data_IF_109056437779
#
_entry.id   IF_109056437779
#
_cell.length_a   1.000
_cell.length_b   1.000
_cell.length_c   1.000
_cell.angle_alpha   90.00
_cell.angle_beta   90.00
_cell.angle_gamma   90.00
#
_symmetry.space_group_name_H-M   'P 1'
#
loop_
_entity.id
_entity.type
_entity.pdbx_description
1 polymer ?
#
# COMPACT_ATOMS: atom_id res chain seq x y z
N UNK A 1 -1.28 -17.73 70.50
CA UNK A 1 -0.01 -17.04 70.48
C UNK A 1 -0.32 -16.42 69.29
N UNK A 2 -0.83 -14.55 68.85
CA UNK A 2 -1.30 -14.16 67.49
C UNK A 2 0.18 -13.85 66.83
N UNK A 3 0.59 -14.25 65.83
CA UNK A 3 1.43 -13.82 65.13
C UNK A 3 1.40 -12.75 64.21
N UNK A 4 2.12 -11.00 64.19
CA UNK A 4 1.52 -10.37 63.36
C UNK A 4 2.25 -10.59 62.02
N UNK A 5 1.29 -10.29 60.95
CA UNK A 5 1.34 -10.53 59.51
C UNK A 5 1.84 -9.27 58.76
N UNK A 6 2.91 -8.50 59.50
CA UNK A 6 3.17 -7.08 58.81
C UNK A 6 4.60 -6.97 58.95
N UNK A 7 5.77 -7.94 58.88
CA UNK A 7 6.97 -7.96 59.01
C UNK A 7 7.55 -8.73 58.14
N UNK A 8 6.69 -9.85 57.47
CA UNK A 8 7.15 -10.27 56.06
C UNK A 8 6.60 -9.39 55.07
N UNK A 9 6.50 -8.48 54.63
CA UNK A 9 6.41 -7.19 53.47
C UNK A 9 7.19 -6.51 53.43
N UNK A 10 8.29 -6.13 54.48
CA UNK A 10 9.15 -5.22 54.19
C UNK A 10 10.26 -5.55 53.81
N UNK A 11 10.69 -7.10 53.73
CA UNK A 11 11.73 -7.81 54.14
C UNK A 11 12.32 -7.73 51.84
N UNK A 12 10.92 -8.40 51.56
CA UNK A 12 10.49 -8.61 50.40
C UNK A 12 11.32 -6.93 49.23
N UNK A 13 10.91 -6.41 49.71
CA UNK A 13 10.80 -5.14 49.04
C UNK A 13 12.56 -4.42 49.01
N UNK A 14 13.35 -4.92 50.41
CA UNK A 14 14.88 -4.74 50.01
C UNK A 14 15.88 -5.73 48.93
N UNK A 15 14.75 -7.03 48.57
CA UNK A 15 15.49 -7.95 48.14
C UNK A 15 15.66 -7.69 46.65
N UNK A 16 14.59 -6.67 46.27
CA UNK A 16 14.57 -6.28 44.53
C UNK A 16 15.08 -4.79 43.90
N UNK A 17 15.67 -4.48 44.82
CA UNK A 17 16.47 -3.54 44.53
C UNK A 17 17.56 -3.64 44.21
N UNK A 18 18.53 -4.75 45.10
CA UNK A 18 19.83 -5.27 44.46
C UNK A 18 19.84 -5.88 43.10
N UNK A 19 18.71 -6.14 42.39
CA UNK A 19 18.96 -6.76 41.15
C UNK A 19 19.20 -5.91 40.22
N UNK A 20 18.79 -4.95 40.08
CA UNK A 20 18.81 -3.97 38.80
C UNK A 20 20.30 -3.22 39.05
N UNK A 21 21.09 -3.20 39.80
CA UNK A 21 22.64 -2.42 39.81
C UNK A 21 23.46 -3.39 39.55
N UNK A 22 23.32 -4.72 38.75
CA UNK A 22 24.37 -5.64 38.45
C UNK A 22 24.05 -5.42 36.77
N UNK A 23 23.05 -5.46 36.34
CA UNK A 23 22.93 -5.66 34.59
C UNK A 23 23.08 -4.45 34.37
N UNK A 24 23.49 -3.10 34.80
CA UNK A 24 24.10 -2.19 33.90
C UNK A 24 25.53 -2.65 33.77
N UNK A 25 26.31 -2.61 34.69
CA UNK A 25 27.95 -2.75 34.64
C UNK A 25 28.39 -3.75 33.92
N UNK A 26 27.37 -4.86 33.22
CA UNK A 26 27.36 -5.97 32.25
C UNK A 26 27.07 -4.92 31.01
N UNK A 27 26.72 -4.47 30.59
CA UNK A 27 26.10 -3.67 29.21
C UNK A 27 27.48 -2.90 28.73
N UNK A 28 28.14 -2.47 29.60
CA UNK A 28 29.51 -1.51 29.20
C UNK A 28 30.85 -2.85 28.93
N UNK A 29 30.67 -3.72 29.50
CA UNK A 29 31.72 -4.88 29.17
C UNK A 29 31.50 -5.20 28.02
N UNK A 30 33.21 -5.62 27.21
CA UNK A 30 33.05 -6.66 25.93
C UNK A 30 34.49 -6.50 25.74
N UNK A 31 34.77 -7.52 24.87
CA UNK A 31 35.94 -8.03 25.15
C UNK A 31 36.40 -7.77 23.62
N UNK A 32 37.21 -7.73 22.82
CA UNK A 32 38.30 -7.23 21.59
C UNK A 32 39.63 -7.46 21.68
N UNK A 33 40.27 -8.05 20.08
CA UNK A 33 41.31 -8.59 19.76
C UNK A 33 42.54 -7.28 19.40
N UNK A 34 43.42 -7.09 19.89
CA UNK A 34 44.52 -6.80 19.01
C UNK A 34 44.63 -6.85 17.66
N UNK A 35 44.85 -6.07 16.70
CA UNK A 35 44.91 -5.83 15.15
C UNK A 35 46.35 -5.25 15.00
N UNK A 36 46.52 -4.07 15.08
CA UNK A 36 47.57 -3.33 14.82
C UNK A 36 48.11 -2.74 16.05
N UNK A 37 49.37 -2.14 15.99
CA UNK A 37 49.81 -1.43 17.08
C UNK A 37 50.77 -0.24 16.70
N UNK A 38 50.48 0.98 16.67
CA UNK A 38 51.35 2.23 16.19
C UNK A 38 51.84 2.93 17.65
N UNK A 39 53.16 2.34 17.67
CA UNK A 39 53.74 2.80 19.12
C UNK A 39 53.88 4.02 19.02
N UNK A 40 54.67 5.36 17.80
CA UNK A 40 54.63 6.34 18.01
C UNK A 40 53.50 7.32 18.55
N UNK A 41 52.38 6.92 17.91
CA UNK A 41 51.12 7.76 17.77
C UNK A 41 50.15 6.96 19.00
N UNK A 42 51.04 6.05 20.07
CA UNK A 42 50.36 5.53 20.86
C UNK A 42 48.96 5.22 20.35
N UNK A 43 48.68 4.30 19.53
CA UNK A 43 47.35 3.97 18.94
C UNK A 43 46.93 2.77 18.50
N UNK A 44 46.32 1.71 18.89
CA UNK A 44 46.32 0.98 18.87
C UNK A 44 44.39 0.67 17.93
N UNK A 45 44.60 -0.60 16.83
CA UNK A 45 43.89 -1.11 16.54
C UNK A 45 43.01 -2.37 17.17
N UNK A 46 42.19 -1.96 17.31
CA UNK A 46 41.34 -3.10 18.13
C UNK A 46 40.16 -4.31 17.23
N UNK A 47 39.90 -5.28 17.15
CA UNK A 47 38.84 -5.80 16.38
C UNK A 47 37.93 -6.43 17.67
N UNK A 48 36.76 -5.78 17.50
CA UNK A 48 35.68 -6.35 18.92
C UNK A 48 34.76 -7.62 18.12
N UNK A 49 34.18 -8.24 18.90
CA UNK A 49 33.22 -9.46 18.15
C UNK A 49 32.00 -9.29 19.22
N UNK A 50 31.80 -7.81 19.03
CA UNK A 50 30.48 -7.41 19.60
C UNK A 50 29.85 -6.25 18.62
N UNK A 51 28.59 -7.10 18.37
CA UNK A 51 27.58 -6.23 17.80
C UNK A 51 27.14 -4.71 18.04
N UNK A 52 27.08 -3.88 19.71
CA UNK A 52 27.03 -3.18 20.04
C UNK A 52 28.53 -1.86 19.93
N UNK A 53 29.10 -2.05 19.20
CA UNK A 53 30.66 -1.24 18.89
C UNK A 53 30.04 -0.42 17.79
N UNK A 54 29.09 -0.19 17.62
CA UNK A 54 28.51 0.94 16.72
C UNK A 54 28.06 1.87 17.66
N UNK A 55 27.86 1.55 18.99
CA UNK A 55 27.10 2.54 19.66
C UNK A 55 28.39 3.53 20.80
N UNK A 56 29.94 2.79 20.37
CA UNK A 56 31.30 3.78 20.79
C UNK A 56 30.80 4.91 19.84
N UNK A 57 31.04 6.11 20.47
CA UNK A 57 31.75 7.27 19.61
C UNK A 57 32.81 7.57 19.59
N UNK A 58 33.41 8.84 18.77
CA UNK A 58 34.97 9.22 18.79
C UNK A 58 34.66 9.94 20.43
N UNK A 59 36.33 9.96 20.92
CA UNK A 59 36.43 10.63 22.15
C UNK A 59 36.48 9.85 23.47
N UNK A 60 35.05 8.87 23.24
CA UNK A 60 34.84 7.83 24.52
C UNK A 60 35.64 7.26 25.12
N UNK A 61 35.71 7.57 26.76
CA UNK A 61 36.37 6.77 27.41
C UNK A 61 36.67 5.64 26.77
N UNK A 62 37.70 4.49 27.41
CA UNK A 62 37.80 3.25 27.47
C UNK A 62 38.89 2.77 28.62
N UNK A 63 38.44 1.86 29.60
CA UNK A 63 39.32 1.14 30.02
C UNK A 63 39.50 0.03 29.65
N UNK A 64 40.49 -0.76 29.43
CA UNK A 64 41.19 -2.06 29.38
C UNK A 64 41.92 -2.58 30.31
N UNK A 65 41.71 -4.00 30.26
CA UNK A 65 43.24 -4.64 30.94
C UNK A 65 43.12 -6.11 30.35
N UNK A 66 44.09 -7.20 30.77
CA UNK A 66 44.35 -8.39 30.67
C UNK A 66 43.17 -9.42 31.21
N UNK A 67 42.63 -10.47 30.72
CA UNK A 67 41.94 -11.45 31.19
C UNK A 67 42.74 -11.76 32.52
N UNK A 68 43.86 -11.99 32.34
CA UNK A 68 44.61 -12.81 33.79
C UNK A 68 44.98 -11.74 34.94
N UNK A 69 44.97 -10.27 34.80
CA UNK A 69 45.31 -9.14 35.59
C UNK A 69 44.32 -8.13 35.44
N UNK A 70 43.36 -8.15 36.23
CA UNK A 70 42.03 -7.48 35.76
C UNK A 70 42.27 -5.77 37.18
N UNK A 71 42.78 -6.36 38.01
CA UNK A 71 43.29 -4.91 38.89
C UNK A 71 43.86 -4.38 38.32
N UNK A 72 45.31 -4.24 37.16
CA UNK A 72 45.88 -3.34 36.34
C UNK A 72 44.70 -2.59 35.56
N UNK A 73 43.97 -1.33 35.24
CA UNK A 73 43.37 -0.64 34.18
C UNK A 73 44.31 0.01 33.88
N UNK A 74 44.39 0.45 32.13
CA UNK A 74 44.47 1.32 31.34
C UNK A 74 43.26 1.72 31.16
N UNK A 75 44.01 3.47 30.63
CA UNK A 75 42.68 4.20 29.99
C UNK A 75 43.28 4.66 28.44
N UNK A 76 41.88 4.92 27.64
CA UNK A 76 42.14 5.17 26.03
C UNK A 76 40.94 6.07 25.84
N UNK A 77 41.39 6.87 25.03
CA UNK A 77 40.16 7.43 23.61
C UNK A 77 40.11 6.75 22.71
N UNK A 78 38.59 7.10 22.39
CA UNK A 78 38.18 6.41 20.85
C UNK A 78 38.61 7.45 19.78
N UNK A 79 39.54 6.72 18.83
CA UNK A 79 40.01 8.13 17.51
C UNK A 79 38.82 8.06 16.75
N UNK A 80 39.22 6.39 16.13
CA UNK A 80 37.98 6.34 15.19
C UNK A 80 37.81 4.90 15.32
N UNK A 81 36.57 4.74 14.56
CA UNK A 81 35.74 3.21 14.37
C UNK A 81 35.14 2.55 13.23
N UNK A 82 34.90 1.58 13.56
CA UNK A 82 34.38 0.72 12.32
C UNK A 82 33.69 -0.16 12.73
N UNK A 83 32.83 -1.10 11.80
CA UNK A 83 32.18 -1.83 12.04
C UNK A 83 32.35 -3.14 13.18
N UNK A 84 33.50 -3.76 12.60
CA UNK A 84 34.21 -4.93 13.38
C UNK A 84 35.56 -4.45 14.21
N UNK A 85 36.07 -2.81 14.05
CA UNK A 85 37.42 -2.45 14.30
C UNK A 85 37.27 -1.10 15.16
N UNK A 86 37.85 -0.71 16.03
CA UNK A 86 38.08 0.20 16.41
C UNK A 86 39.29 0.74 16.98
N UNK A 87 40.12 2.21 16.94
CA UNK A 87 41.20 2.67 17.09
C UNK A 87 41.19 3.18 18.24
N UNK A 88 41.72 3.23 19.50
CA UNK A 88 41.74 4.09 20.52
C UNK A 88 43.57 4.24 20.71
N UNK A 89 43.56 5.81 21.02
CA UNK A 89 45.23 6.05 21.73
C UNK A 89 44.78 6.25 23.44
N UNK A 90 46.17 5.41 23.26
CA UNK A 90 46.36 5.04 24.80
C UNK A 90 47.39 6.86 25.17
N UNK A 91 47.04 7.41 25.92
CA UNK A 91 48.13 8.84 26.34
C UNK A 91 49.14 8.35 26.96
N UNK A 92 49.37 7.28 28.01
CA UNK A 92 50.59 6.74 29.03
C UNK A 92 50.76 5.39 27.99
N UNK A 93 50.81 5.20 27.00
CA UNK A 93 51.62 4.30 26.29
C UNK A 93 52.67 3.16 26.66
N UNK A 94 53.61 4.01 27.04
CA UNK A 94 54.67 3.59 28.02
C UNK A 94 54.26 2.66 29.11
N UNK A 95 53.90 3.43 30.03
CA UNK A 95 53.10 3.17 31.63
C UNK A 95 52.32 2.11 31.48
N UNK A 96 50.93 1.95 30.80
CA UNK A 96 50.47 1.07 30.19
C UNK A 96 51.11 -0.49 29.61
N UNK A 97 51.68 -0.50 29.04
CA UNK A 97 52.56 -1.90 28.51
C UNK A 97 53.16 -2.38 29.63
N UNK A 98 53.73 -1.60 30.76
CA UNK A 98 54.30 -2.69 32.16
C UNK A 98 52.76 -3.52 32.66
N UNK A 99 51.99 -2.70 32.66
CA UNK A 99 51.07 -2.96 33.59
C UNK A 99 50.30 -4.65 32.33
N UNK A 100 49.63 -4.29 31.37
CA UNK A 100 48.86 -4.77 30.56
C UNK A 100 49.79 -5.09 28.84
N UNK A 101 49.66 -6.90 28.69
CA UNK A 101 50.43 -6.74 27.52
C UNK A 101 49.91 -6.84 26.47
N UNK A 102 50.34 -5.85 25.61
CA UNK A 102 48.95 -5.15 24.21
C UNK A 102 50.56 -5.87 23.14
N UNK A 103 50.54 -7.08 22.77
CA UNK A 103 50.67 -7.64 21.53
C UNK A 103 49.62 -8.19 20.17
N UNK A 104 50.21 -8.07 19.41
CA UNK A 104 49.35 -8.31 18.33
C UNK A 104 48.52 -9.88 18.53
N UNK A 105 46.84 -9.99 18.23
CA UNK A 105 46.50 -11.29 18.50
C UNK A 105 45.77 -11.14 19.94
N UNK A 106 46.28 -10.78 21.14
CA UNK A 106 45.83 -10.42 22.28
C UNK A 106 44.56 -10.27 22.75
N UNK A 107 43.71 -10.87 23.54
CA UNK A 107 42.64 -10.77 24.06
C UNK A 107 42.43 -9.77 24.99
N UNK A 108 41.90 -8.66 25.01
CA UNK A 108 41.86 -7.49 26.27
C UNK A 108 40.12 -7.73 26.46
N UNK A 109 39.85 -7.32 27.90
CA UNK A 109 38.71 -6.86 28.18
C UNK A 109 38.32 -5.08 28.21
N UNK A 110 37.87 -5.20 28.02
CA UNK A 110 37.37 -3.46 27.85
C UNK A 110 36.25 -3.11 28.36
N UNK A 111 36.03 -1.83 29.27
CA UNK A 111 34.77 -1.19 29.77
C UNK A 111 34.87 0.02 29.40
N UNK A 112 33.65 0.88 29.21
CA UNK A 112 33.00 1.94 28.99
C UNK A 112 31.76 2.53 29.58
N UNK A 113 32.05 3.51 30.21
CA UNK A 113 30.68 4.03 30.88
C UNK A 113 29.74 4.70 29.71
N UNK A 114 30.56 5.48 29.00
CA UNK A 114 29.62 6.05 28.18
C UNK A 114 29.10 5.58 26.87
N UNK A 115 29.67 3.96 26.41
CA UNK A 115 29.01 2.95 26.14
C UNK A 115 27.72 2.19 27.07
N UNK A 116 27.81 1.94 27.66
CA UNK A 116 26.72 1.63 28.71
C UNK A 116 25.65 2.67 28.63
N UNK A 117 25.50 4.19 28.70
CA UNK A 117 25.14 4.84 28.75
C UNK A 117 23.99 5.35 27.22
N UNK A 118 25.39 5.15 25.99
CA UNK A 118 24.61 5.28 24.80
C UNK A 118 23.82 3.94 23.83
N UNK A 119 24.15 2.60 24.79
CA UNK A 119 23.13 1.74 24.60
C UNK A 119 21.82 1.70 25.19
N UNK A 120 21.95 2.72 27.09
CA UNK A 120 20.91 2.75 27.66
C UNK A 120 19.64 3.77 26.18
N UNK A 121 20.71 4.98 26.04
CA UNK A 121 19.78 5.95 25.14
C UNK A 121 19.78 5.30 23.87
N UNK A 122 20.24 4.52 22.97
CA UNK A 122 20.07 3.75 21.92
C UNK A 122 18.21 2.42 22.19
N UNK A 123 18.22 2.05 23.40
CA UNK A 123 17.23 0.99 23.62
C UNK A 123 15.67 2.32 24.07
N UNK A 124 16.37 3.18 24.46
CA UNK A 124 14.90 4.38 24.79
C UNK A 124 14.78 4.92 23.26
N UNK A 125 15.44 5.36 22.45
CA UNK A 125 15.19 5.56 20.50
C UNK A 125 14.69 4.44 20.24
N UNK A 126 15.03 3.32 19.88
CA UNK A 126 14.21 2.34 19.50
C UNK A 126 12.93 2.14 19.75
N UNK A 127 12.64 2.24 21.31
CA UNK A 127 11.31 2.05 21.67
C UNK A 127 10.53 3.54 21.16
N UNK A 128 11.13 4.71 20.74
CA UNK A 128 10.04 5.40 20.35
C UNK A 128 9.84 5.49 18.84
N UNK A 129 10.94 4.72 18.26
CA UNK A 129 10.73 4.58 16.97
C UNK A 129 9.76 3.59 16.81
N UNK A 130 9.72 2.19 17.14
CA UNK A 130 8.46 1.46 16.94
C UNK A 130 7.28 1.93 17.50
N UNK A 131 6.93 2.94 18.47
CA UNK A 131 6.07 3.97 19.14
C UNK A 131 5.30 4.24 17.70
N UNK A 132 6.20 5.23 17.09
CA UNK A 132 6.17 5.76 15.49
C UNK A 132 5.50 5.36 14.64
N UNK A 133 6.29 4.21 14.59
CA UNK A 133 6.05 2.99 13.53
C UNK A 133 4.40 2.27 13.54
N UNK A 134 4.28 2.03 14.59
CA UNK A 134 2.85 1.72 14.55
C UNK A 134 1.81 3.06 14.59
N UNK A 135 1.70 4.30 15.14
CA UNK A 135 1.29 5.26 14.97
C UNK A 135 1.08 5.43 12.99
N UNK A 136 2.17 5.67 12.62
CA UNK A 136 2.09 5.56 11.21
C UNK A 136 1.70 4.50 10.53
N UNK A 137 1.70 3.45 10.73
CA UNK A 137 1.19 2.14 10.42
C UNK A 137 -1.03 2.18 10.88
N UNK A 138 -1.21 2.86 11.88
CA UNK A 138 -2.67 3.50 11.95
C UNK A 138 -3.45 3.90 10.92
N UNK A 139 -2.28 5.47 11.24
CA UNK A 139 -2.55 6.23 10.49
C UNK A 139 -2.96 5.60 8.55
N UNK A 140 -1.79 4.93 8.08
CA UNK A 140 -2.17 4.27 6.73
C UNK A 140 -3.08 3.52 6.62
N UNK A 141 -3.70 2.68 7.61
CA UNK A 141 -4.56 1.81 7.88
C UNK A 141 -6.15 2.86 7.98
N UNK A 142 -6.07 3.65 8.48
CA UNK A 142 -7.33 4.12 8.43
C UNK A 142 -7.27 4.97 6.99
N UNK A 143 -6.28 5.49 6.14
CA UNK A 143 -6.47 6.44 5.16
C UNK A 143 -7.31 4.80 4.24
N UNK A 144 -6.62 4.46 4.35
CA UNK A 144 -6.78 2.93 3.25
C UNK A 144 -8.47 2.77 3.17
N UNK A 145 -8.85 2.76 4.76
CA UNK A 145 -10.42 2.22 4.38
C UNK A 145 -11.21 2.99 4.08
N UNK A 146 -10.86 4.78 4.15
CA UNK A 146 -11.24 5.93 3.33
C UNK A 146 -11.45 5.77 2.08
N UNK A 147 -10.16 5.48 1.74
CA UNK A 147 -9.85 4.99 -0.04
C UNK A 147 -10.99 4.06 -0.55
N UNK A 148 -11.08 3.12 0.31
CA UNK A 148 -11.70 1.81 -0.01
C UNK A 148 -13.36 2.31 0.10
N UNK A 149 -13.49 2.62 0.78
CA UNK A 149 -15.04 3.52 1.13
C UNK A 149 -15.66 4.67 0.21
N UNK A 150 -14.59 5.14 -0.57
CA UNK A 150 -15.01 6.15 -1.74
C UNK A 150 -14.67 5.20 -2.96
N UNK A 151 -14.24 4.14 -3.12
CA UNK A 151 -14.17 3.71 -4.23
C UNK A 151 -15.55 3.04 -4.31
N UNK A 152 -16.39 2.31 -3.24
CA UNK A 152 -17.66 1.42 -2.97
C UNK A 152 -18.53 2.47 -3.14
N UNK A 153 -18.56 3.72 -2.92
CA UNK A 153 -19.41 4.70 -3.24
C UNK A 153 -19.46 5.25 -4.68
N UNK A 154 -18.02 5.47 -5.56
CA UNK A 154 -18.18 5.37 -6.76
C UNK A 154 -18.40 4.35 -7.37
N UNK A 155 -18.22 3.27 -7.08
CA UNK A 155 -18.99 1.99 -7.72
C UNK A 155 -20.02 1.77 -7.83
N UNK A 156 -20.67 1.88 -6.50
CA UNK A 156 -22.41 1.86 -6.85
C UNK A 156 -23.25 3.22 -7.30
N UNK A 157 -22.98 4.64 -7.74
CA UNK A 157 -22.98 5.06 -8.33
C UNK A 157 -23.18 5.22 -9.99
N UNK A 158 -21.80 4.40 -10.38
CA UNK A 158 -21.95 3.74 -11.87
C UNK A 158 -22.64 2.95 -12.15
N UNK A 159 -22.71 1.92 -11.07
CA UNK A 159 -24.03 0.94 -11.10
C UNK A 159 -25.32 1.29 -11.17
N UNK A 160 -25.86 1.92 -10.73
CA UNK A 160 -26.76 2.54 -10.27
C UNK A 160 -27.01 3.40 -11.96
N UNK A 161 -26.14 4.64 -12.44
CA UNK A 161 -26.39 4.82 -13.90
C UNK A 161 -26.20 4.00 -15.15
N UNK A 162 -25.12 2.61 -14.83
CA UNK A 162 -25.46 2.10 -16.36
C UNK A 162 -26.87 1.28 -16.16
N UNK A 163 -27.70 0.59 -14.90
CA UNK A 163 -28.85 0.05 -15.01
C UNK A 163 -29.76 1.18 -15.34
N UNK A 164 -29.98 2.39 -15.05
CA UNK A 164 -30.88 3.22 -16.22
C UNK A 164 -30.67 3.25 -17.04
N UNK A 165 -29.27 3.53 -17.65
CA UNK A 165 -29.32 3.18 -18.95
C UNK A 165 -29.70 2.46 -19.72
N UNK A 166 -29.75 1.05 -19.07
CA UNK A 166 -30.11 0.25 -19.40
C UNK A 166 -31.26 0.13 -19.78
N UNK A 167 -32.13 0.65 -18.79
CA UNK A 167 -33.79 0.17 -18.90
C UNK A 167 -33.92 1.17 -19.93
N UNK A 168 -33.43 2.87 -20.17
CA UNK A 168 -33.56 3.75 -21.14
C UNK A 168 -33.64 2.93 -22.81
N UNK A 169 -32.20 2.37 -22.59
CA UNK A 169 -32.02 1.44 -23.76
C UNK A 169 -33.63 0.18 -24.12
N UNK A 170 -33.70 -0.14 -23.09
CA UNK A 170 -34.62 -1.13 -23.35
C UNK A 170 -35.86 -0.61 -23.91
N UNK A 171 -36.86 0.10 -23.18
CA UNK A 171 -37.45 1.53 -23.55
C UNK A 171 -37.90 1.74 -24.63
N UNK A 172 -36.53 2.32 -25.15
CA UNK A 172 -36.35 2.86 -26.60
C UNK A 172 -36.39 2.00 -27.34
N UNK A 173 -36.11 0.88 -27.09
CA UNK A 173 -36.59 -0.11 -28.21
C UNK A 173 -37.89 -0.81 -28.01
N UNK A 174 -38.42 -1.01 -27.42
CA UNK A 174 -39.77 -1.10 -27.36
C UNK A 174 -40.73 0.28 -27.95
N UNK A 175 -40.33 0.88 -27.45
CA UNK A 175 -41.27 2.29 -28.96
C UNK A 175 -40.90 2.41 -30.11
N UNK A 176 -38.83 1.63 -30.47
CA UNK A 176 -38.80 1.52 -31.88
C UNK A 176 -39.77 0.22 -32.92
N UNK A 177 -39.79 -0.68 -31.73
CA UNK A 177 -41.05 -2.20 -32.07
C UNK A 177 -42.24 -1.72 -32.41
N UNK A 178 -42.78 -0.96 -31.33
CA UNK A 178 -44.30 -0.60 -31.68
C UNK A 178 -44.80 0.65 -32.97
N UNK A 179 -43.70 0.97 -33.50
CA UNK A 179 -43.92 2.40 -34.34
C UNK A 179 -43.52 1.56 -35.68
N UNK A 180 -42.85 0.73 -35.78
CA UNK A 180 -42.50 -0.25 -36.71
C UNK A 180 -43.84 -1.45 -36.77
N UNK A 181 -44.24 -1.86 -35.61
CA UNK A 181 -45.54 -2.55 -36.02
C UNK A 181 -46.77 -1.90 -36.81
N UNK A 182 -46.75 -0.62 -36.06
CA UNK A 182 -48.02 0.78 -36.70
C UNK A 182 -47.40 1.05 -38.19
N UNK A 183 -46.19 0.94 -38.44
CA UNK A 183 -46.01 1.11 -39.74
C UNK A 183 -46.38 0.02 -40.52
N UNK A 184 -45.70 -1.04 -40.27
CA UNK A 184 -46.45 -2.67 -41.07
C UNK A 184 -48.12 -2.79 -41.00
N UNK A 185 -48.97 -2.57 -40.46
CA UNK A 185 -50.24 -2.61 -39.88
C UNK A 185 -50.85 -1.30 -40.96
N UNK A 186 -50.25 -0.44 -40.88
CA UNK A 186 -50.85 0.89 -42.03
C UNK A 186 -50.27 0.43 -43.27
N UNK A 187 -48.81 0.07 -43.49
CA UNK A 187 -48.68 -0.77 -44.77
C UNK A 187 -49.66 -1.58 -45.19
N UNK A 188 -49.60 -3.30 -44.95
CA UNK A 188 -50.94 -4.10 -44.95
C UNK A 188 -52.48 -3.50 -45.16
N UNK A 189 -52.96 -2.24 -44.53
CA UNK A 189 -54.20 -1.43 -44.74
C UNK A 189 -53.72 -0.71 -46.32
N UNK A 190 -52.93 -0.26 -46.66
CA UNK A 190 -52.74 0.70 -47.82
C UNK A 190 -52.45 -0.01 -49.21
N UNK A 191 -52.32 -1.28 -48.70
CA UNK A 191 -51.78 -2.52 -49.94
C UNK A 191 -53.34 -3.23 -50.18
N UNK A 192 -54.35 -3.29 -48.94
CA UNK A 192 -55.84 -4.17 -49.04
C UNK A 192 -56.38 -2.78 -49.84
N UNK A 193 -56.36 -1.83 -49.06
CA UNK A 193 -57.20 -0.43 -50.44
C UNK A 193 -56.87 -0.31 -51.80
N UNK A 194 -55.51 -0.66 -51.84
CA UNK A 194 -55.20 -0.74 -53.15
C UNK A 194 -55.50 -2.12 -54.18
N UNK A 195 -55.61 -2.92 -53.50
CA UNK A 195 -56.46 -4.23 -54.55
C UNK A 195 -57.72 -3.98 -54.40
N UNK A 196 -58.22 -3.36 -53.61
CA UNK A 196 -59.55 -2.95 -53.92
C UNK A 196 -60.43 -1.84 -54.46
N UNK A 197 -59.39 -0.74 -54.45
CA UNK A 197 -59.31 0.32 -55.68
C UNK A 197 -59.10 -0.24 -57.50
N UNK A 198 -58.62 -1.48 -57.68
CA UNK A 198 -58.10 -1.86 -58.58
C UNK A 198 -59.45 -2.96 -59.22
N UNK A 199 -59.54 -3.38 -57.84
CA UNK A 199 -61.16 -4.50 -58.25
C UNK A 199 -62.26 -3.35 -58.82
N UNK A 200 -62.18 -2.44 -58.67
CA UNK A 200 -63.15 -1.44 -58.83
C UNK A 200 -62.99 -0.69 -60.08
N UNK A 201 -61.84 -0.25 -60.34
CA UNK A 201 -61.92 -0.07 -61.29
C UNK A 201 -62.00 -1.32 -62.40
N UNK A 202 -61.20 -2.58 -62.44
CA UNK A 202 -61.80 -3.32 -63.41
C UNK A 202 -63.30 -3.70 -63.45
N UNK A 203 -64.14 -3.55 -62.66
CA UNK A 203 -65.93 -3.44 -62.57
C UNK A 203 -66.39 -2.44 -63.40
N UNK A 204 -65.69 -0.94 -63.03
CA UNK A 204 -65.72 0.25 -63.84
C UNK A 204 -65.86 0.35 -65.64
N UNK A 205 -64.35 -0.54 -65.74
CA UNK A 205 -64.45 -1.03 -67.00
C UNK A 205 -65.68 -1.42 -67.39
N UNK A 206 -65.77 -2.58 -66.75
CA UNK A 206 -66.72 -3.83 -67.34
C UNK A 206 -68.43 -3.41 -67.03
N UNK A 207 -68.56 -2.60 -66.64
CA UNK A 207 -69.81 -1.74 -66.87
C UNK A 207 -70.09 -0.05 -67.25
N UNK A 208 -68.58 0.03 -67.77
CA UNK A 208 -68.40 1.10 -68.93
C UNK A 208 -69.57 0.75 -69.84
N UNK A 209 -70.85 1.88 -69.63
CA UNK A 209 -71.70 2.18 -71.08
C UNK A 209 -71.10 3.03 -71.97
N UNK A 210 -71.24 2.47 -73.07
CA UNK A 210 -71.29 2.66 -74.08
C UNK A 210 -72.19 3.65 -74.62
N UNK A 211 -71.87 4.74 -74.84
CA UNK A 211 -73.51 5.93 -75.52
C UNK A 211 -73.70 4.98 -76.81
N UNK A 212 -72.91 4.46 -77.80
CA UNK A 212 -73.03 3.82 -78.84
C UNK A 212 -73.83 2.75 -79.04
N UNK A 213 -75.46 2.71 -78.33
CA UNK A 213 -75.67 1.31 -78.82
C UNK A 213 -76.39 1.07 -79.95
N UNK A 214 -76.21 2.04 -81.56
CA UNK A 214 -76.60 1.43 -82.32
C UNK A 214 -75.28 1.21 -83.08
N UNK A 215 -75.33 0.19 -83.57
CA UNK A 215 -74.36 -0.21 -84.82
C UNK A 215 -75.39 0.52 -86.00
N UNK A 216 -74.23 1.79 -86.59
CA UNK A 216 -75.23 2.40 -87.65
C UNK A 216 -75.19 1.21 -88.85
N UNK A 217 -76.35 0.49 -88.89
CA UNK A 217 -77.02 -0.24 -89.90
C UNK A 217 -77.10 0.17 -91.43
N UNK A 218 -76.40 -0.21 -91.89
CA UNK A 218 -76.16 0.12 -93.73
C UNK A 218 -77.53 0.60 -93.98
N UNK A 219 -78.47 0.18 -93.26
CA UNK A 219 -79.81 0.41 -94.31
C UNK A 219 -80.65 2.11 -93.68
N UNK A 220 -79.86 2.03 -92.76
CA UNK A 220 -80.13 3.60 -91.73
C UNK A 220 -79.80 4.90 -92.50
N UNK A 221 -78.62 4.70 -93.57
CA UNK A 221 -78.37 6.01 -94.20
C UNK A 221 -78.49 5.77 -95.79
N UNK A 222 -80.18 5.10 -96.29
CA UNK A 222 -80.46 5.38 -97.67
C UNK A 222 -81.29 7.31 -97.26
N UNK A 223 -80.87 8.00 -98.12
CA UNK A 223 -81.43 9.69 -98.51
C UNK A 223 -82.84 9.43 -98.95
N UNK A 224 -83.31 8.64 -99.23
CA UNK A 224 -84.31 8.54 -100.24
C UNK A 224 -85.66 8.74 -99.26
N UNK A 225 -85.33 8.15 -98.31
CA UNK A 225 -86.45 7.96 -96.87
C UNK A 225 -86.81 8.86 -95.53
N UNK A 226 -85.85 9.57 -95.87
CA UNK A 226 -86.05 11.15 -94.91
C UNK A 226 -87.02 12.30 -95.37
N UNK A 227 -87.89 12.06 -95.45
CA UNK A 227 -88.68 13.46 -95.48
C UNK A 227 -88.29 15.00 -94.71
N UNK A 228 -87.70 15.65 -95.53
CA UNK A 228 -87.48 17.22 -94.86
C UNK A 228 -88.35 17.69 -94.15
N UNK A 229 -88.47 17.97 -93.20
CA UNK A 229 -89.16 19.56 -92.80
C UNK A 229 -88.14 20.74 -92.80
#
# INVERSE_FOLDING_TARGET
>A
MKIKPGIYLFLSAMLFSLSSYGKEELTGLFSARVSKINVEGGLVRVRAQFDNVRYLNKKDKVSFWDVHHPLIRCTAYVVGKSNDYFTIRVPDYKSCLRGVTMSLGRYLQFYSQDLANNIAMGRELVDILLKKRLAIQGKVSRNQKDLDSYTEKVNAINERYKLLREKLESEWREELGLIEDDRLVSLRNFKDLQMRLDELDLKLQKYKIEDENLVTDRWSLDPRLFYKK
#
